data_IF_181670831832
#
_entry.id   IF_181670831832
#
_cell.length_a   1.000
_cell.length_b   1.000
_cell.length_c   1.000
_cell.angle_alpha   90.00
_cell.angle_beta   90.00
_cell.angle_gamma   90.00
#
_symmetry.space_group_name_H-M   'P 1'
#
loop_
_entity.id
_entity.type
_entity.pdbx_description
1 polymer ?
#
# COMPACT_ATOMS: atom_id res chain seq x y z
N UNK A 1 3.68 47.29 -12.78
CA UNK A 1 3.96 45.70 -13.34
C UNK A 1 3.96 44.69 -12.05
N UNK A 2 5.13 45.35 -11.02
CA UNK A 2 5.11 44.55 -9.68
C UNK A 2 4.11 44.12 -8.78
N UNK A 3 3.04 45.19 -8.84
CA UNK A 3 1.86 45.30 -7.43
C UNK A 3 0.77 44.27 -7.98
N UNK A 4 0.90 44.16 -9.15
CA UNK A 4 -0.17 42.89 -9.69
C UNK A 4 0.17 41.75 -8.82
N UNK A 5 1.57 41.30 -9.22
CA UNK A 5 1.90 39.88 -9.33
C UNK A 5 2.68 39.77 -7.48
N UNK A 6 2.12 40.51 -6.77
CA UNK A 6 2.06 40.47 -5.17
C UNK A 6 0.49 40.31 -4.78
N UNK A 7 -0.14 40.45 -5.60
CA UNK A 7 -1.80 40.74 -5.06
C UNK A 7 -2.86 39.01 -5.09
N UNK A 8 -1.89 38.39 -6.03
CA UNK A 8 -2.17 36.90 -6.46
C UNK A 8 -1.35 36.12 -6.02
N UNK A 9 -0.28 36.57 -5.19
CA UNK A 9 0.60 35.37 -4.37
C UNK A 9 -0.38 34.36 -3.86
N UNK A 10 -1.07 34.72 -2.77
CA UNK A 10 -1.75 33.79 -1.68
C UNK A 10 -2.76 32.90 -3.09
N UNK A 11 -2.94 33.40 -4.32
CA UNK A 11 -3.83 32.03 -5.20
C UNK A 11 -2.13 31.23 -5.66
N UNK A 12 -1.08 32.02 -6.53
CA UNK A 12 -0.45 30.87 -6.51
C UNK A 12 0.04 29.76 -5.59
N UNK A 13 0.29 30.17 -4.49
CA UNK A 13 0.45 29.84 -3.03
C UNK A 13 -0.57 27.68 -3.13
N UNK A 14 -2.09 28.71 -2.62
CA UNK A 14 -3.09 27.62 -2.95
C UNK A 14 -3.21 26.36 -4.07
N UNK A 15 -2.71 27.14 -5.46
CA UNK A 15 -2.63 26.72 -6.54
C UNK A 15 -1.64 25.16 -5.92
N UNK A 16 -0.14 25.74 -5.66
CA UNK A 16 0.50 24.65 -5.29
C UNK A 16 0.61 23.88 -4.21
N UNK A 17 -0.22 24.04 -3.37
CA UNK A 17 -0.82 22.87 -2.10
C UNK A 17 -1.81 22.28 -2.63
N UNK A 18 -2.98 22.44 -3.65
CA UNK A 18 -3.45 21.40 -4.13
C UNK A 18 -2.69 20.74 -5.40
N UNK A 19 -2.18 21.14 -6.13
CA UNK A 19 -1.59 20.33 -7.13
C UNK A 19 -0.14 19.50 -6.67
N UNK A 20 0.32 19.83 -5.48
CA UNK A 20 1.31 18.90 -4.55
C UNK A 20 0.59 18.04 -3.73
N UNK A 21 -1.08 18.50 -3.27
CA UNK A 21 -1.49 17.64 -2.05
C UNK A 21 -2.46 16.37 -2.77
N UNK A 22 -2.33 16.42 -4.27
CA UNK A 22 -3.06 15.62 -5.05
C UNK A 22 -2.20 15.47 -5.99
N UNK A 23 -0.99 15.01 -5.93
CA UNK A 23 -0.15 14.75 -6.93
C UNK A 23 0.89 13.97 -6.41
N UNK A 24 0.92 14.17 -4.89
CA UNK A 24 2.01 13.25 -4.23
C UNK A 24 1.71 12.05 -4.19
N UNK A 25 0.05 11.86 -3.86
CA UNK A 25 -0.16 10.04 -3.81
C UNK A 25 0.43 9.34 -5.32
N UNK A 26 0.12 10.25 -6.15
CA UNK A 26 0.35 9.35 -7.50
C UNK A 26 1.85 9.57 -7.86
N UNK A 27 3.01 10.08 -7.22
CA UNK A 27 4.29 10.46 -7.21
C UNK A 27 4.57 9.03 -6.50
N UNK A 28 4.24 8.81 -5.01
CA UNK A 28 4.77 8.36 -4.00
C UNK A 28 4.38 7.08 -3.69
N UNK A 29 3.56 6.97 -4.68
CA UNK A 29 2.53 5.43 -4.39
C UNK A 29 2.73 5.56 -2.80
N UNK A 30 1.87 6.47 -1.89
CA UNK A 30 1.10 6.11 -0.52
C UNK A 30 0.62 7.36 -0.43
N UNK A 31 -0.85 6.41 -0.74
CA UNK A 31 -1.96 7.14 -0.40
C UNK A 31 -2.05 7.55 0.75
N UNK A 32 -2.22 8.36 1.67
CA UNK A 32 -2.73 9.35 2.38
C UNK A 32 -3.98 8.28 3.54
N UNK A 33 -4.35 7.91 2.72
CA UNK A 33 -5.75 6.73 3.17
C UNK A 33 -4.86 5.29 3.23
N UNK A 34 -5.11 5.02 4.69
CA UNK A 34 -5.11 3.62 4.84
C UNK A 34 -5.48 2.82 3.65
N UNK A 35 -5.18 1.88 3.33
CA UNK A 35 -5.87 0.60 2.10
C UNK A 35 -7.14 0.09 3.45
N UNK A 36 -8.35 0.43 2.32
CA UNK A 36 -9.52 -0.14 2.97
C UNK A 36 -9.37 -1.41 3.39
N UNK A 37 -10.12 -1.75 4.86
CA UNK A 37 -10.00 -3.69 5.08
C UNK A 37 -10.31 -4.41 3.84
N UNK A 38 -11.83 -3.75 3.28
CA UNK A 38 -12.39 -4.26 2.33
C UNK A 38 -11.58 -4.84 0.74
N UNK A 39 -10.70 -3.97 0.83
CA UNK A 39 -9.62 -4.33 -0.10
C UNK A 39 -8.42 -5.76 0.39
N UNK A 40 -8.32 -5.79 1.14
CA UNK A 40 -7.92 -6.74 1.60
C UNK A 40 -8.55 -7.51 1.78
N UNK A 41 -9.93 -7.72 2.45
CA UNK A 41 -10.75 -9.09 2.15
C UNK A 41 -10.92 -9.46 0.92
N UNK A 42 -11.14 -8.46 -0.47
CA UNK A 42 -11.03 -8.98 -1.51
C UNK A 42 -9.86 -9.93 -2.03
N UNK A 43 -8.86 -9.41 -1.71
CA UNK A 43 -7.25 -10.00 -1.85
C UNK A 43 -7.22 -11.36 -1.36
N UNK A 44 -7.40 -11.58 -0.31
CA UNK A 44 -7.53 -12.62 0.95
C UNK A 44 -8.80 -13.95 0.85
N UNK A 45 -9.83 -13.13 -0.18
CA UNK A 45 -10.80 -14.44 -0.40
C UNK A 45 -10.73 -15.64 -0.25
N UNK A 46 -11.35 -16.54 0.49
CA UNK A 46 -10.60 -18.05 0.58
C UNK A 46 -9.53 -18.57 1.00
N UNK A 47 -8.82 -17.68 1.65
CA UNK A 47 -7.24 -17.46 2.30
C UNK A 47 -7.81 -17.78 3.78
N UNK A 48 -7.40 -18.84 4.66
CA UNK A 48 -6.91 -18.81 5.89
C UNK A 48 -5.49 -18.01 6.43
N UNK A 49 -5.88 -16.87 6.91
CA UNK A 49 -4.86 -16.11 7.43
C UNK A 49 -4.18 -16.43 8.64
N UNK A 50 -3.42 -17.04 9.27
CA UNK A 50 -2.73 -17.15 10.47
C UNK A 50 -2.61 -15.91 11.24
N UNK A 51 -3.69 -16.00 12.38
CA UNK A 51 -3.25 -14.54 13.10
C UNK A 51 -1.61 -13.95 13.36
N UNK A 52 -0.14 -14.56 13.48
CA UNK A 52 0.73 -14.30 13.48
C UNK A 52 1.51 -13.34 12.66
N UNK A 53 0.29 -13.51 11.65
CA UNK A 53 0.97 -12.72 10.23
C UNK A 53 0.73 -10.91 10.75
N UNK A 54 1.53 -10.10 10.58
CA UNK A 54 1.50 -8.89 10.77
C UNK A 54 0.22 -7.85 9.79
N UNK A 55 -0.70 -7.27 10.25
CA UNK A 55 -2.02 -6.47 9.24
C UNK A 55 -1.36 -6.05 7.71
N UNK A 56 -0.37 -5.30 8.19
CA UNK A 56 0.78 -4.69 6.66
C UNK A 56 1.55 -5.97 5.95
N UNK A 57 1.66 -7.25 6.04
CA UNK A 57 2.15 -8.31 5.58
C UNK A 57 0.63 -9.58 5.25
N UNK A 58 -0.22 -9.33 5.59
CA UNK A 58 -1.43 -9.87 5.33
C UNK A 58 -1.67 -9.85 4.01
N UNK A 59 -1.57 -8.87 2.94
CA UNK A 59 -1.48 -8.46 1.68
C UNK A 59 -0.99 -9.29 0.97
N UNK A 60 0.68 -9.30 1.60
CA UNK A 60 1.95 -10.43 0.45
C UNK A 60 1.78 -11.79 0.70
N UNK A 61 1.28 -12.19 2.20
CA UNK A 61 0.66 -13.61 1.90
C UNK A 61 -0.01 -13.81 1.38
N UNK A 62 -1.11 -13.56 1.00
CA UNK A 62 -2.07 -13.59 0.54
C UNK A 62 -1.92 -13.58 -1.03
N UNK A 63 -1.56 -12.65 -1.93
CA UNK A 63 -0.75 -12.69 -3.00
C UNK A 63 0.37 -13.88 -3.38
N UNK A 64 0.79 -14.50 -2.38
CA UNK A 64 1.73 -15.30 -2.59
C UNK A 64 0.91 -16.74 -2.24
N UNK A 65 0.23 -17.46 -1.68
CA UNK A 65 -0.39 -17.92 -1.89
C UNK A 65 -1.32 -18.15 -3.08
N UNK A 66 -2.26 -16.85 -3.68
CA UNK A 66 -2.57 -16.83 -4.84
C UNK A 66 -1.77 -17.39 -6.01
N UNK A 67 -0.64 -17.41 -6.31
CA UNK A 67 0.47 -17.12 -7.13
C UNK A 67 1.43 -18.25 -7.18
N UNK A 68 1.66 -19.18 -5.92
CA UNK A 68 2.76 -19.88 -5.78
C UNK A 68 1.63 -21.51 -6.37
N UNK A 69 2.75 -21.64 -7.14
CA UNK A 69 2.64 -23.51 -8.10
C UNK A 69 2.71 -24.70 -6.99
N UNK A 70 2.90 -24.37 -5.41
CA UNK A 70 2.83 -25.51 -4.90
C UNK A 70 1.56 -26.35 -4.75
N UNK A 71 1.64 -27.31 -4.95
CA UNK A 71 0.23 -28.00 -4.85
C UNK A 71 -0.18 -28.29 -3.39
N UNK A 72 0.31 -29.08 -2.43
CA UNK A 72 0.55 -29.05 -1.01
C UNK A 72 0.15 -27.93 -0.18
N UNK A 73 -0.92 -27.28 0.31
CA UNK A 73 -1.55 -26.84 1.30
C UNK A 73 -0.36 -26.42 2.20
N UNK A 74 0.10 -26.95 3.08
CA UNK A 74 0.44 -26.98 4.07
C UNK A 74 1.87 -26.32 3.81
N UNK A 75 2.53 -27.25 2.87
CA UNK A 75 4.37 -26.67 2.29
C UNK A 75 4.03 -25.59 2.11
N UNK A 76 3.11 -24.73 0.92
CA UNK A 76 2.30 -23.73 0.53
C UNK A 76 2.16 -22.54 1.34
N UNK A 77 1.49 -22.42 2.48
CA UNK A 77 1.42 -22.05 3.34
C UNK A 77 3.15 -21.09 4.46
N UNK A 78 3.58 -22.26 4.50
CA UNK A 78 5.10 -22.56 5.13
C UNK A 78 6.44 -22.00 4.51
N UNK A 79 5.70 -21.67 3.04
CA UNK A 79 6.70 -20.88 1.80
C UNK A 79 6.28 -19.46 2.41
N UNK A 80 5.16 -19.25 1.67
CA UNK A 80 4.52 -17.77 1.86
C UNK A 80 4.74 -16.87 3.52
N UNK A 81 4.75 -17.80 4.19
CA UNK A 81 4.91 -17.51 5.77
C UNK A 81 6.53 -16.97 5.90
N UNK A 82 7.04 -17.80 5.48
CA UNK A 82 8.74 -17.20 5.53
C UNK A 82 8.92 -16.37 4.72
N UNK A 83 8.62 -15.88 3.64
CA UNK A 83 8.55 -15.07 2.58
C UNK A 83 8.10 -13.69 2.94
N UNK A 84 6.66 -13.39 4.12
CA UNK A 84 5.85 -12.43 4.42
C UNK A 84 7.04 -11.88 5.57
N UNK A 85 7.95 -12.90 6.27
CA UNK A 85 8.79 -12.61 7.63
C UNK A 85 10.35 -12.54 7.21
N UNK A 86 10.80 -12.11 5.59
CA UNK A 86 12.19 -12.23 5.83
C UNK A 86 12.21 -10.75 4.43
N UNK A 87 10.81 -10.31 4.28
CA UNK A 87 10.99 -9.01 3.60
C UNK A 87 10.88 -8.20 4.56
N UNK A 88 10.45 -8.23 5.78
CA UNK A 88 11.10 -7.15 7.33
C UNK A 88 12.24 -7.21 7.33
N UNK A 89 13.19 -7.77 7.26
CA UNK A 89 14.50 -8.18 7.70
C UNK A 89 15.40 -7.04 6.39
N UNK A 90 14.57 -6.65 5.38
CA UNK A 90 15.31 -5.61 4.37
C UNK A 90 15.03 -4.26 4.07
N UNK A 91 14.19 -4.18 4.41
CA UNK A 91 13.94 -1.81 4.93
C UNK A 91 14.36 -1.98 6.58
#
# INVERSE_FOLDING_TARGET
MLKNIKNNFPIFILIIIVVAGLGYPFYSGQWIMAPRLSEIDTQCYGVDVPERIKHNDVLHFCSCIHTVGIENKEEKYKYCMNQSSLENQAS
#
